data_IF_555980085354
#
_entry.id   IF_555980085354
#
_cell.length_a   1.000
_cell.length_b   1.000
_cell.length_c   1.000
_cell.angle_alpha   90.00
_cell.angle_beta   90.00
_cell.angle_gamma   90.00
#
_symmetry.space_group_name_H-M   'P 1'
#
loop_
_entity.id
_entity.type
_entity.pdbx_description
1 polymer ?
#
# COMPACT_ATOMS: atom_id res chain seq x y z
N UNK A 1 -40.04 4.37 -59.52
CA UNK A 1 -39.69 4.29 -58.39
C UNK A 1 -39.70 5.10 -57.42
N UNK A 2 -40.52 5.44 -56.60
CA UNK A 2 -40.49 6.87 -55.59
C UNK A 2 -39.16 6.35 -54.84
N UNK A 3 -38.29 7.34 -54.94
CA UNK A 3 -37.36 6.98 -53.80
C UNK A 3 -38.50 7.61 -52.06
N UNK A 4 -38.25 6.93 -51.36
CA UNK A 4 -38.81 6.71 -50.36
C UNK A 4 -37.87 7.96 -49.49
N UNK A 5 -38.52 9.60 -49.60
CA UNK A 5 -37.83 10.21 -48.59
C UNK A 5 -37.78 10.08 -46.76
N UNK A 6 -37.29 9.59 -46.46
CA UNK A 6 -36.64 9.41 -44.97
C UNK A 6 -37.47 10.55 -44.56
N UNK A 7 -38.56 10.35 -43.91
CA UNK A 7 -39.03 11.70 -43.15
C UNK A 7 -38.40 12.31 -42.14
N UNK A 8 -37.81 13.52 -42.53
CA UNK A 8 -37.41 14.13 -41.43
C UNK A 8 -37.23 13.90 -40.00
N UNK A 9 -38.19 13.32 -39.44
CA UNK A 9 -38.89 13.02 -38.31
C UNK A 9 -38.06 11.55 -37.60
N UNK A 10 -38.04 10.67 -38.57
CA UNK A 10 -36.77 9.54 -38.87
C UNK A 10 -35.55 9.37 -38.92
N UNK A 11 -35.33 10.60 -39.85
CA UNK A 11 -33.55 10.95 -39.39
C UNK A 11 -33.35 11.63 -37.69
N UNK A 12 -34.33 12.26 -37.32
CA UNK A 12 -34.34 12.41 -35.99
C UNK A 12 -34.09 11.59 -35.00
N UNK A 13 -34.93 11.00 -34.74
CA UNK A 13 -35.47 9.92 -34.50
C UNK A 13 -33.83 8.56 -34.62
N UNK A 14 -33.46 8.36 -35.48
CA UNK A 14 -32.23 7.49 -35.60
C UNK A 14 -30.90 8.10 -35.20
N UNK A 15 -30.43 9.52 -34.89
CA UNK A 15 -29.75 10.57 -34.02
C UNK A 15 -29.79 10.07 -32.84
N UNK A 16 -31.19 10.33 -32.87
CA UNK A 16 -31.92 9.90 -31.07
C UNK A 16 -31.21 9.06 -30.26
N UNK A 17 -31.98 7.65 -31.43
CA UNK A 17 -31.65 6.48 -30.59
C UNK A 17 -29.40 6.24 -30.80
N UNK A 18 -29.05 6.57 -32.13
CA UNK A 18 -27.32 6.17 -31.80
C UNK A 18 -27.17 7.56 -30.77
N UNK A 19 -27.53 8.80 -30.66
CA UNK A 19 -27.03 9.33 -28.88
C UNK A 19 -27.26 7.90 -27.91
N UNK A 20 -28.45 8.05 -27.83
CA UNK A 20 -28.60 7.03 -26.38
C UNK A 20 -27.63 5.92 -26.75
N UNK A 21 -27.77 5.56 -27.49
CA UNK A 21 -26.86 3.98 -27.63
C UNK A 21 -25.33 4.48 -27.12
N UNK A 22 -24.97 5.55 -27.82
CA UNK A 22 -23.85 5.52 -27.26
C UNK A 22 -23.61 5.90 -26.21
N UNK A 23 -24.06 6.94 -25.74
CA UNK A 23 -24.44 7.05 -23.70
C UNK A 23 -24.53 6.33 -23.50
N UNK A 24 -25.18 4.99 -23.19
CA UNK A 24 -25.26 3.95 -22.56
C UNK A 24 -24.12 2.91 -22.34
N UNK A 25 -23.22 3.11 -23.92
CA UNK A 25 -22.14 2.20 -23.86
C UNK A 25 -21.21 3.11 -22.85
N UNK A 26 -21.33 4.32 -23.40
CA UNK A 26 -20.46 5.00 -22.01
C UNK A 26 -20.31 4.73 -20.66
N UNK A 27 -21.52 4.86 -20.13
CA UNK A 27 -22.14 4.19 -18.93
C UNK A 27 -21.57 3.16 -18.15
N UNK A 28 -21.92 2.20 -19.52
CA UNK A 28 -21.43 0.59 -19.25
C UNK A 28 -20.36 0.61 -19.29
N UNK A 29 -19.12 1.20 -19.54
CA UNK A 29 -17.83 1.29 -19.72
C UNK A 29 -17.09 1.60 -18.63
N UNK A 30 -17.75 2.92 -18.32
CA UNK A 30 -17.53 3.72 -17.24
C UNK A 30 -17.60 3.10 -15.91
N UNK A 31 -18.62 1.94 -16.17
CA UNK A 31 -18.92 1.19 -14.72
C UNK A 31 -18.23 0.09 -14.68
N UNK A 32 -17.69 -0.56 -15.85
CA UNK A 32 -16.90 -1.66 -15.53
C UNK A 32 -15.65 -1.41 -15.42
N UNK A 33 -15.04 0.05 -15.74
CA UNK A 33 -13.59 0.48 -15.58
C UNK A 33 -13.39 0.64 -14.33
N UNK A 34 -14.36 1.41 -13.54
CA UNK A 34 -14.40 1.55 -12.23
C UNK A 34 -14.61 0.46 -11.25
N UNK A 35 -15.56 -0.72 -11.54
CA UNK A 35 -15.22 -1.82 -10.83
C UNK A 35 -13.88 -2.63 -11.47
N UNK A 36 -13.44 -2.86 -12.09
CA UNK A 36 -12.36 -3.13 -12.27
C UNK A 36 -11.23 -2.68 -11.39
N UNK A 37 -11.11 -1.36 -11.50
CA UNK A 37 -10.16 -0.60 -10.49
C UNK A 37 -10.26 -0.81 -8.72
N UNK A 38 -11.50 -0.63 -8.69
CA UNK A 38 -11.76 -1.32 -7.27
C UNK A 38 -11.12 -2.66 -6.81
N UNK A 39 -11.77 -3.32 -7.72
CA UNK A 39 -10.92 -5.06 -7.45
C UNK A 39 -9.74 -4.82 -7.66
N UNK A 40 -8.78 -4.15 -8.72
CA UNK A 40 -7.52 -4.20 -8.34
C UNK A 40 -6.67 -3.89 -7.16
N UNK A 41 -7.38 -2.43 -6.73
CA UNK A 41 -6.97 -1.36 -5.19
C UNK A 41 -7.16 -2.11 -4.08
N UNK A 42 -8.56 -3.36 -4.10
CA UNK A 42 -8.33 -4.49 -2.77
C UNK A 42 -7.24 -5.28 -2.86
N UNK A 43 -6.96 -5.56 -4.07
CA UNK A 43 -6.00 -7.37 -4.42
C UNK A 43 -4.70 -6.56 -4.11
N UNK A 44 -4.39 -5.59 -4.28
CA UNK A 44 -3.11 -4.59 -3.99
C UNK A 44 -2.42 -4.27 -2.81
N UNK A 45 -4.21 -3.89 -2.27
CA UNK A 45 -4.16 -3.32 -0.43
C UNK A 45 -3.70 -4.57 0.22
N UNK A 46 -4.51 -5.87 -0.15
CA UNK A 46 -4.60 -6.79 0.59
C UNK A 46 -2.82 -7.58 0.47
N UNK A 47 -2.74 -7.55 -0.91
CA UNK A 47 -1.17 -8.46 -0.76
C UNK A 47 0.07 -7.53 -0.07
N UNK A 48 0.10 -6.36 0.02
CA UNK A 48 0.67 -5.70 0.34
C UNK A 48 0.48 -5.59 2.35
N UNK A 49 -0.64 -5.38 2.30
CA UNK A 49 -1.08 -5.76 4.14
C UNK A 49 -0.55 -7.05 4.48
N UNK A 50 -0.68 -7.80 3.53
CA UNK A 50 -0.18 -9.49 4.17
C UNK A 50 1.29 -9.36 4.01
N UNK A 51 2.04 -9.00 2.76
CA UNK A 51 3.44 -8.79 3.04
C UNK A 51 3.57 -8.28 4.56
N UNK A 52 3.72 -6.97 4.51
CA UNK A 52 3.92 -6.53 5.98
C UNK A 52 3.63 -6.87 6.89
N UNK A 53 2.76 -7.54 7.46
CA UNK A 53 2.55 -8.21 8.64
C UNK A 53 3.18 -9.63 8.78
N UNK A 54 3.11 -10.06 7.64
CA UNK A 54 3.82 -11.39 7.72
C UNK A 54 5.63 -11.35 8.04
N UNK A 55 6.22 -10.09 7.19
CA UNK A 55 7.96 -9.39 7.90
C UNK A 55 7.74 -9.01 8.96
N UNK A 56 6.66 -8.01 9.93
CA UNK A 56 6.78 -7.31 10.95
C UNK A 56 7.24 -8.26 12.11
N UNK A 57 7.38 -9.38 12.59
CA UNK A 57 7.81 -9.98 13.30
C UNK A 57 9.59 -10.20 13.05
N UNK A 58 10.06 -10.22 11.44
CA UNK A 58 11.59 -10.49 11.47
C UNK A 58 12.30 -9.14 11.75
N UNK A 59 11.36 -8.16 11.64
CA UNK A 59 11.80 -6.60 11.34
C UNK A 59 12.28 -5.93 13.03
N UNK A 60 11.36 -7.09 13.39
CA UNK A 60 11.10 -6.29 15.13
C UNK A 60 12.33 -7.02 15.56
N UNK A 61 12.76 -9.06 15.21
CA UNK A 61 13.95 -9.44 15.75
C UNK A 61 15.11 -8.49 15.30
N UNK A 62 14.90 -7.96 13.86
CA UNK A 62 16.18 -7.59 14.05
C UNK A 62 16.24 -5.96 14.78
N UNK A 63 15.61 -4.97 15.06
CA UNK A 63 15.54 -3.96 15.54
C UNK A 63 15.83 -4.25 16.89
N UNK A 64 15.70 -4.94 17.53
CA UNK A 64 16.00 -5.71 19.20
C UNK A 64 17.29 -6.27 18.96
N UNK A 65 18.04 -6.64 18.05
CA UNK A 65 19.28 -7.52 17.85
C UNK A 65 20.28 -6.27 17.88
N UNK A 66 19.94 -5.36 16.57
CA UNK A 66 20.32 -4.12 16.74
C UNK A 66 20.49 -3.05 17.74
N UNK A 67 19.76 -2.90 18.48
CA UNK A 67 19.24 -2.51 20.11
C UNK A 67 20.66 -2.80 21.05
N UNK A 68 20.60 -4.08 21.22
CA UNK A 68 21.76 -4.98 21.87
C UNK A 68 22.81 -4.70 21.86
N UNK A 69 23.23 -5.10 20.56
CA UNK A 69 24.32 -4.59 19.56
C UNK A 69 24.65 -3.38 19.58
N UNK A 70 24.14 -2.10 19.72
CA UNK A 70 24.32 -1.10 19.73
C UNK A 70 25.23 -0.82 21.52
N UNK A 71 24.63 -1.26 22.56
CA UNK A 71 24.67 -1.20 23.47
C UNK A 71 26.24 -1.97 24.23
N UNK A 72 26.24 -2.78 23.67
CA UNK A 72 27.51 -3.56 23.37
C UNK A 72 29.07 -3.05 23.06
N UNK A 73 28.56 -2.26 21.43
CA UNK A 73 29.62 -1.58 21.06
C UNK A 73 29.85 -0.44 21.48
N UNK A 74 28.95 0.36 22.26
CA UNK A 74 28.78 1.86 23.61
C UNK A 74 30.28 1.00 24.68
N UNK A 75 29.50 -0.27 25.28
CA UNK A 75 30.44 -0.73 26.25
C UNK A 75 32.36 -1.24 26.05
N UNK A 76 32.57 -0.63 24.67
CA UNK A 76 33.52 -1.07 23.87
C UNK A 76 34.00 -2.40 23.58
N UNK A 77 32.91 -3.36 23.33
CA UNK A 77 33.13 -4.65 22.93
C UNK A 77 32.60 -4.40 21.60
N UNK A 78 33.22 -5.41 20.57
CA UNK A 78 33.26 -5.54 19.13
C UNK A 78 31.80 -6.18 19.20
N UNK A 79 31.04 -6.17 18.50
CA UNK A 79 29.35 -6.31 18.76
C UNK A 79 29.07 -7.26 17.80
N UNK A 80 28.96 -8.30 17.59
CA UNK A 80 28.63 -9.17 16.65
C UNK A 80 27.05 -9.38 15.77
N UNK A 81 27.11 -8.77 14.93
CA UNK A 81 25.96 -8.17 14.18
C UNK A 81 25.85 -8.98 12.95
N UNK A 82 24.71 -9.57 12.60
CA UNK A 82 24.18 -10.23 11.46
C UNK A 82 23.18 -9.21 10.67
N UNK A 83 23.59 -7.64 9.60
CA UNK A 83 22.51 -7.66 9.11
C UNK A 83 22.15 -8.28 7.73
N UNK A 84 20.57 -8.32 7.34
CA UNK A 84 20.40 -8.72 6.32
C UNK A 84 19.57 -7.54 5.51
N UNK A 85 19.63 -7.51 3.90
CA UNK A 85 18.68 -6.66 3.54
C UNK A 85 17.33 -6.91 3.60
N UNK A 86 16.61 -5.74 3.35
CA UNK A 86 15.08 -5.39 3.55
C UNK A 86 14.51 -5.76 2.61
N UNK A 87 14.10 -6.89 1.75
CA UNK A 87 13.08 -7.25 0.67
C UNK A 87 12.42 -5.93 0.14
N UNK A 88 12.16 -5.12 -0.82
CA UNK A 88 11.62 -4.45 -1.46
C UNK A 88 10.10 -4.87 -2.02
N UNK A 89 9.03 -4.51 -1.25
CA UNK A 89 7.37 -4.31 -2.04
C UNK A 89 7.87 -3.39 -2.96
N UNK A 90 7.77 -3.70 -4.58
CA UNK A 90 7.53 -2.34 -5.51
C UNK A 90 5.73 -2.26 -5.71
N UNK A 91 5.29 -2.05 -5.40
CA UNK A 91 3.88 -1.17 -6.02
C UNK A 91 3.41 -0.43 -5.58
N UNK A 92 3.75 0.37 -6.10
CA UNK A 92 3.83 2.28 -6.93
C UNK A 92 3.07 2.39 -7.30
N UNK A 93 1.51 2.34 -6.94
CA UNK A 93 0.23 2.74 -7.55
C UNK A 93 -0.20 3.93 -7.47
N UNK A 94 0.20 4.58 -6.78
CA UNK A 94 0.17 5.95 -6.61
C UNK A 94 -0.97 7.10 -7.45
N UNK A 95 0.29 6.71 -8.77
CA UNK A 95 -0.31 7.10 -9.91
C UNK A 95 -1.33 6.48 -10.38
N UNK A 96 -1.76 5.49 -10.31
CA UNK A 96 -2.78 5.15 -10.91
C UNK A 96 -3.83 5.31 -10.03
N UNK A 97 -4.44 5.65 -8.62
CA UNK A 97 -4.96 6.19 -7.84
C UNK A 97 -5.54 7.55 -7.92
N UNK A 98 -4.53 7.99 -8.04
CA UNK A 98 -4.82 9.79 -8.74
C UNK A 98 -5.72 10.02 -10.21
N UNK A 99 -5.23 8.40 -11.15
CA UNK A 99 -5.85 9.43 -12.47
C UNK A 99 -7.09 8.14 -12.30
N UNK A 100 -7.46 7.39 -11.12
CA UNK A 100 -8.72 6.55 -11.05
C UNK A 100 -9.74 7.39 -10.13
N UNK A 101 -9.23 8.27 -9.55
CA UNK A 101 -10.44 8.97 -8.47
C UNK A 101 -11.75 9.07 -8.35
N UNK A 102 -12.17 9.40 -9.57
CA UNK A 102 -13.37 9.53 -10.10
C UNK A 102 -14.70 8.34 -9.32
N UNK A 103 -13.44 7.36 -9.64
CA UNK A 103 -14.22 5.51 -9.25
C UNK A 103 -14.65 5.68 -7.97
N UNK A 104 -13.99 6.34 -6.84
CA UNK A 104 -13.90 5.64 -5.81
C UNK A 104 -14.65 7.26 -4.43
N UNK A 105 -15.32 6.49 -3.31
CA UNK A 105 -15.55 7.28 -2.57
C UNK A 105 -14.06 8.42 -1.91
N UNK A 106 -14.59 9.39 -1.69
CA UNK A 106 -13.64 10.69 -1.10
C UNK A 106 -13.00 9.91 0.22
N UNK A 107 -13.71 9.13 1.25
CA UNK A 107 -13.00 8.70 2.29
C UNK A 107 -11.90 7.62 1.93
N UNK A 108 -12.96 6.49 0.86
CA UNK A 108 -11.67 5.28 0.54
C UNK A 108 -10.41 6.40 -0.23
N UNK A 109 -10.49 7.45 -1.00
CA UNK A 109 -9.10 8.03 -1.93
C UNK A 109 -8.34 8.06 -0.98
N UNK A 110 -9.08 9.52 0.02
CA UNK A 110 -8.02 9.49 1.34
C UNK A 110 -7.58 8.46 1.86
N UNK A 111 -7.96 7.47 2.11
CA UNK A 111 -7.49 6.39 3.62
C UNK A 111 -6.11 5.47 2.39
N UNK A 112 -6.74 5.36 1.10
CA UNK A 112 -5.43 4.90 0.11
C UNK A 112 -4.15 5.39 -0.10
N UNK A 113 -4.79 7.09 -0.41
CA UNK A 113 -3.78 7.78 -0.42
C UNK A 113 -2.97 8.07 0.66
N UNK A 114 -3.25 7.95 1.89
CA UNK A 114 -2.50 7.92 3.39
C UNK A 114 -1.68 6.14 3.51
N UNK A 115 -2.47 5.22 2.90
CA UNK A 115 -1.44 3.88 2.44
C UNK A 115 -0.27 3.91 1.86
N UNK A 116 -0.85 4.33 0.67
CA UNK A 116 0.75 4.27 -0.21
C UNK A 116 1.46 5.48 0.11
N UNK A 117 1.16 6.48 0.46
CA UNK A 117 2.16 7.60 0.90
C UNK A 117 3.06 6.89 2.18
N UNK A 118 2.49 5.76 2.90
CA UNK A 118 3.13 5.40 4.15
C UNK A 118 4.14 4.70 3.15
N UNK A 119 3.84 3.44 2.44
CA UNK A 119 4.18 2.49 1.54
C UNK A 119 5.78 3.25 0.98
N UNK A 120 5.16 4.51 0.04
CA UNK A 120 6.45 5.23 -0.31
C UNK A 120 7.77 5.74 0.94
N UNK A 121 7.45 5.90 1.81
CA UNK A 121 8.43 6.72 2.88
C UNK A 121 9.34 5.30 3.59
N UNK A 122 8.47 4.15 4.17
CA UNK A 122 9.24 2.42 4.32
C UNK A 122 10.01 2.43 2.87
N UNK A 123 9.78 2.72 1.58
CA UNK A 123 10.28 2.11 0.55
C UNK A 123 12.20 3.01 0.43
N UNK A 124 11.54 4.23 0.67
CA UNK A 124 12.46 5.48 1.04
C UNK A 124 13.67 4.68 2.30
N UNK A 125 13.06 4.55 3.41
CA UNK A 125 14.08 3.93 4.76
C UNK A 125 14.35 2.70 3.92
N UNK A 126 14.10 1.65 3.68
CA UNK A 126 14.38 0.62 2.90
C UNK A 126 15.69 0.37 2.32
N UNK A 127 15.36 1.63 1.17
CA UNK A 127 16.91 1.89 0.33
C UNK A 127 17.60 2.74 1.14
N UNK A 128 17.89 3.54 2.10
CA UNK A 128 18.79 3.94 2.64
C UNK A 128 19.38 2.76 4.09
N UNK A 129 18.49 2.50 4.26
CA UNK A 129 19.13 1.01 5.33
C UNK A 129 20.18 -0.04 4.43
N UNK A 130 19.45 -0.41 3.10
CA UNK A 130 20.03 -1.06 2.85
C UNK A 130 21.52 -1.01 2.24
N UNK A 131 21.40 0.08 1.21
CA UNK A 131 23.14 1.01 1.27
C UNK A 131 23.62 1.14 1.93
N UNK A 132 23.24 1.43 3.73
CA UNK A 132 24.29 1.62 4.62
C UNK A 132 24.67 -0.42 5.12
N UNK A 133 23.93 -1.13 4.62
CA UNK A 133 24.30 -2.55 4.70
C UNK A 133 25.49 -2.63 3.77
N UNK A 134 24.89 -2.55 2.98
CA UNK A 134 25.90 -2.95 1.87
C UNK A 134 27.44 -2.04 1.82
N UNK A 135 27.39 -0.57 2.32
CA UNK A 135 28.47 -0.07 2.71
C UNK A 135 29.65 -0.72 3.59
N UNK A 136 28.47 -1.19 4.96
CA UNK A 136 29.16 -1.82 5.90
C UNK A 136 29.69 -3.22 5.19
N UNK A 137 28.92 -3.86 4.72
CA UNK A 137 29.30 -5.39 4.15
C UNK A 137 30.84 -5.14 3.36
N UNK A 138 31.06 -4.19 2.67
CA UNK A 138 32.36 -3.64 1.70
C UNK A 138 33.43 -3.19 3.01
N UNK A 139 32.93 -2.57 3.22
CA UNK A 139 34.04 -2.11 4.19
C UNK A 139 34.80 -2.80 5.57
N UNK A 140 33.82 -4.25 5.92
CA UNK A 140 34.14 -5.03 7.39
C UNK A 140 34.27 -4.20 8.38
N UNK A 141 33.68 -3.04 8.59
CA UNK A 141 33.56 -2.11 9.54
C UNK A 141 32.44 -1.51 10.14
N UNK A 142 32.08 -1.29 11.21
CA UNK A 142 31.14 -0.98 12.10
C UNK A 142 31.72 0.35 12.70
N UNK A 143 30.95 1.20 12.68
CA UNK A 143 31.13 2.67 13.12
C UNK A 143 29.71 3.02 14.32
N UNK A 144 30.03 3.74 15.27
CA UNK A 144 28.62 4.17 16.24
C UNK A 144 27.84 4.60 15.45
N UNK A 145 28.16 5.43 14.33
CA UNK A 145 27.36 6.10 13.34
C UNK A 145 26.76 5.66 12.63
N UNK A 146 27.17 4.02 12.31
CA UNK A 146 26.49 2.96 11.57
C UNK A 146 25.71 2.76 12.10
N UNK A 147 25.67 2.19 13.20
CA UNK A 147 24.95 1.83 14.08
C UNK A 147 23.74 2.23 14.50
N UNK A 148 24.06 3.50 14.91
CA UNK A 148 23.20 4.29 15.38
C UNK A 148 22.06 4.79 14.29
N UNK A 149 22.44 4.74 12.96
CA UNK A 149 21.79 5.28 11.85
C UNK A 149 20.52 3.67 11.15
N UNK A 150 21.53 2.64 11.45
CA UNK A 150 20.68 1.25 11.41
C UNK A 150 19.77 1.23 12.65
N UNK A 151 19.57 1.60 13.49
CA UNK A 151 19.04 1.49 14.62
C UNK A 151 17.42 2.41 14.58
N UNK A 152 18.24 3.66 13.70
CA UNK A 152 17.21 4.35 13.13
C UNK A 152 15.86 4.32 12.42
N UNK A 153 16.55 3.39 11.20
CA UNK A 153 15.81 3.13 10.10
C UNK A 153 14.89 2.08 10.58
N UNK A 154 15.28 0.70 11.21
CA UNK A 154 14.52 -0.09 11.62
C UNK A 154 13.42 -0.22 12.50
N UNK A 155 13.88 1.44 13.29
CA UNK A 155 12.37 1.72 14.48
C UNK A 155 11.69 2.30 13.75
N UNK A 156 12.04 2.93 12.50
CA UNK A 156 10.81 3.99 11.55
C UNK A 156 10.42 3.33 11.03
N UNK A 157 11.12 2.27 10.12
CA UNK A 157 10.30 1.17 9.56
C UNK A 157 9.24 0.11 10.28
N UNK A 158 10.15 -0.06 11.43
CA UNK A 158 9.05 -0.99 12.33
C UNK A 158 7.72 -0.28 12.65
N UNK A 159 7.77 1.01 13.13
CA UNK A 159 6.90 2.05 13.08
C UNK A 159 5.73 2.35 11.79
N UNK A 160 6.30 2.57 10.99
CA UNK A 160 5.40 2.48 9.44
C UNK A 160 4.65 1.38 9.15
N UNK A 161 5.56 -0.08 9.40
CA UNK A 161 5.37 -1.37 9.26
C UNK A 161 3.73 -0.92 10.00
N UNK A 162 3.77 -0.91 11.25
CA UNK A 162 2.33 -1.25 11.82
C UNK A 162 1.31 -0.15 11.28
N UNK A 163 1.85 1.54 10.86
CA UNK A 163 0.85 2.27 10.67
C UNK A 163 0.31 1.46 9.19
N UNK A 164 1.14 1.20 8.60
CA UNK A 164 0.48 0.67 6.69
C UNK A 164 -0.09 -0.25 7.15
N UNK A 165 -0.10 -1.67 8.19
CA UNK A 165 -0.89 -2.39 8.45
C UNK A 165 -2.37 -2.03 8.95
N UNK A 166 -2.14 -1.39 9.88
CA UNK A 166 -3.32 -0.07 10.41
C UNK A 166 -4.02 0.42 8.72
N UNK A 167 -3.87 1.18 8.60
CA UNK A 167 -4.18 2.15 7.42
C UNK A 167 -4.83 1.38 6.13
N UNK A 168 -3.72 0.21 5.71
CA UNK A 168 -4.92 -0.62 4.77
C UNK A 168 -5.50 -1.52 5.10
N UNK A 169 -5.75 -1.86 6.40
CA UNK A 169 -7.22 -2.64 6.90
C UNK A 169 -8.14 -1.95 7.18
N UNK A 170 -8.02 -0.59 7.22
CA UNK A 170 -8.98 0.18 7.37
C UNK A 170 -9.64 0.87 6.18
N UNK A 171 -8.11 0.53 5.02
CA UNK A 171 -8.92 0.74 3.68
C UNK A 171 -9.92 0.06 3.11
N UNK A 172 -9.56 -1.54 3.68
CA UNK A 172 -9.87 -2.77 3.42
C UNK A 172 -11.41 -3.00 4.02
N UNK A 173 -11.71 -2.72 5.12
CA UNK A 173 -13.10 -2.41 5.92
C UNK A 173 -13.73 -1.69 5.23
N UNK A 174 -13.29 -0.21 4.71
CA UNK A 174 -13.61 0.92 4.36
C UNK A 174 -14.81 0.31 2.77
N UNK A 175 -13.62 -0.04 2.15
CA UNK A 175 -14.09 -0.35 0.56
C UNK A 175 -15.22 -1.68 1.22
N UNK A 176 -15.23 -2.27 1.55
CA UNK A 176 -16.14 -3.19 2.14
C UNK A 176 -17.72 -2.76 2.04
N UNK A 177 -17.26 -1.67 3.27
CA UNK A 177 -18.91 -1.25 3.47
C UNK A 177 -19.55 -0.21 2.07
N UNK A 178 -18.38 0.38 1.39
CA UNK A 178 -18.97 1.20 0.63
C UNK A 178 -19.38 0.72 -0.61
N UNK A 179 -18.76 -0.37 -0.40
CA UNK A 179 -19.11 -1.52 -1.91
C UNK A 179 -18.96 -2.73 -1.89
N UNK A 180 -20.28 -3.38 -1.26
CA UNK A 180 -20.61 -4.76 -0.62
C UNK A 180 -20.30 -5.70 -1.18
N UNK A 181 -20.68 -5.99 -2.84
CA UNK A 181 -19.97 -6.42 -4.20
C UNK A 181 -18.62 -6.91 -4.12
N UNK A 182 -17.75 -6.38 -3.59
CA UNK A 182 -16.26 -6.79 -3.55
C UNK A 182 -15.91 -8.70 -2.53
N UNK A 183 -17.22 -8.61 -1.43
CA UNK A 183 -16.99 -9.74 -1.37
C UNK A 183 -15.71 -10.58 -0.47
N UNK A 184 -15.13 -9.33 0.45
CA UNK A 184 -13.93 -9.61 0.72
C UNK A 184 -14.05 -9.74 2.48
N UNK A 185 -13.37 -10.92 2.92
CA UNK A 185 -13.41 -11.46 4.44
C UNK A 185 -13.02 -10.37 5.59
N UNK A 186 -13.52 -9.33 5.99
CA UNK A 186 -13.30 -7.90 6.66
C UNK A 186 -12.98 -8.82 8.05
N UNK A 187 -12.80 -9.34 8.73
CA UNK A 187 -12.90 -10.56 9.80
C UNK A 187 -11.23 -10.52 10.29
N UNK A 188 -10.57 -10.86 9.37
CA UNK A 188 -9.77 -10.98 9.11
C UNK A 188 -8.64 -9.72 9.34
N UNK A 189 -8.90 -8.79 8.44
CA UNK A 189 -8.42 -7.50 8.99
C UNK A 189 -8.75 -6.79 10.02
N UNK A 190 -9.94 -6.89 10.84
CA UNK A 190 -10.03 -6.63 11.85
C UNK A 190 -9.52 -7.11 13.31
N UNK A 191 -9.10 -8.43 13.27
CA UNK A 191 -7.67 -9.73 13.57
C UNK A 191 -6.88 -8.99 13.47
N UNK A 192 -6.24 -8.37 12.36
CA UNK A 192 -5.03 -7.98 12.14
C UNK A 192 -4.90 -5.91 12.62
N UNK A 193 -5.84 -5.32 12.72
CA UNK A 193 -5.94 -4.23 13.15
C UNK A 193 -5.82 -4.37 15.14
N UNK A 194 -6.44 -5.75 15.86
CA UNK A 194 -6.31 -5.23 17.08
C UNK A 194 -4.92 -6.06 17.25
N UNK A 195 -4.29 -6.42 16.56
CA UNK A 195 -2.82 -7.43 17.00
C UNK A 195 -1.66 -6.32 16.97
N UNK A 196 -2.29 -5.65 15.68
CA UNK A 196 -1.30 -4.63 15.35
C UNK A 196 -1.16 -3.03 16.45
N UNK A 197 -2.04 -3.24 16.88
CA UNK A 197 -2.69 -1.97 18.31
C UNK A 197 -1.77 -2.68 19.24
N UNK A 198 -1.59 -4.08 19.94
CA UNK A 198 -1.10 -4.69 21.15
C UNK A 198 0.31 -4.41 20.50
N UNK A 199 0.92 -4.74 19.53
CA UNK A 199 2.52 -4.85 19.52
C UNK A 199 2.68 -3.46 19.51
N UNK A 200 1.91 -2.22 19.35
CA UNK A 200 2.25 -1.49 19.18
C UNK A 200 2.60 -0.82 20.56
N UNK A 201 1.49 -1.24 21.00
CA UNK A 201 1.70 -0.91 23.21
C UNK A 201 2.69 -1.71 23.61
N UNK A 202 3.47 -2.74 22.87
CA UNK A 202 4.50 -3.59 23.62
C UNK A 202 5.29 -2.86 23.73
N UNK A 203 5.74 -1.84 22.78
CA UNK A 203 7.01 -1.36 22.40
C UNK A 203 7.34 0.10 23.57
N UNK A 204 6.03 0.09 23.58
CA UNK A 204 6.17 1.68 24.38
C UNK A 204 6.61 0.95 26.44
#
# INVERSE_FOLDING_TARGET
>A
MPEESLSFIHYLIGIGVAIMVFLIRELINHAKYGLLFRKQLVLDIKILVENFYQHLPKLSKQTQEISAALDVFQSGKKPDISLFPIWSNEFSLIGQLYRNSSYLNVDVFQEAVSFYDIDGRVNEERKDYNEMVKKISESNKYTDRSIKFIKCCLTTMSSDYCRLIECGCKVLILIVQKHSFLNVDVSLYRNRLLKTSEYESSKK
#
